data_IF_011637940486
#
_entry.id   IF_011637940486
#
_cell.length_a   1.000
_cell.length_b   1.000
_cell.length_c   1.000
_cell.angle_alpha   90.00
_cell.angle_beta   90.00
_cell.angle_gamma   90.00
#
_symmetry.space_group_name_H-M   'P 1'
#
loop_
_entity.id
_entity.type
_entity.pdbx_description
1 polymer ?
#
# COMPACT_ATOMS: atom_id res chain seq x y z
N UNK A 1 20.94 -7.55 -5.70
CA UNK A 1 19.57 -8.10 -5.92
C UNK A 1 18.65 -6.86 -6.70
N UNK A 2 17.52 -6.85 -7.77
CA UNK A 2 17.29 -5.41 -8.23
C UNK A 2 16.34 -5.26 -6.67
N UNK A 3 16.14 -3.38 -6.81
CA UNK A 3 15.72 -2.77 -5.68
C UNK A 3 14.33 -2.94 -5.50
N UNK A 4 13.16 -3.06 -4.58
CA UNK A 4 11.91 -3.79 -5.10
C UNK A 4 11.23 -2.07 -4.53
N UNK A 5 10.28 -1.76 -4.68
CA UNK A 5 9.55 -0.15 -3.99
C UNK A 5 7.89 -0.92 -4.04
N UNK A 6 7.17 -1.43 -2.45
CA UNK A 6 6.12 -1.60 -2.63
C UNK A 6 4.88 -0.05 -2.25
N UNK A 7 4.18 0.14 -3.08
CA UNK A 7 3.10 1.15 -2.05
C UNK A 7 2.03 0.23 -1.70
N UNK A 8 1.52 0.44 -0.17
CA UNK A 8 0.75 -0.51 0.54
C UNK A 8 -0.39 0.77 0.50
N UNK A 9 -1.23 0.36 0.58
CA UNK A 9 -2.75 1.95 0.21
C UNK A 9 -3.58 0.93 0.54
N UNK A 10 -5.05 1.89 0.91
CA UNK A 10 -6.10 1.43 1.31
C UNK A 10 -6.98 0.80 -0.03
N UNK A 11 -6.99 1.76 -1.02
CA UNK A 11 -8.29 1.94 -1.93
C UNK A 11 -7.54 1.45 -3.65
N UNK A 12 -7.83 1.07 -3.91
CA UNK A 12 -7.02 1.05 -6.41
C UNK A 12 -7.46 2.45 -6.07
N UNK A 13 -6.58 3.40 -6.50
CA UNK A 13 -6.67 4.95 -7.23
C UNK A 13 -5.71 5.68 -6.19
N UNK A 14 -5.40 4.91 -5.05
CA UNK A 14 -4.94 6.04 -3.72
C UNK A 14 -3.35 6.37 -3.87
N UNK A 15 -2.72 5.56 -4.67
CA UNK A 15 -1.46 5.26 -5.48
C UNK A 15 -1.27 6.85 -5.95
N UNK A 16 -2.22 7.05 -7.62
CA UNK A 16 -2.10 7.73 -8.53
C UNK A 16 -2.22 8.90 -7.81
N UNK A 17 -3.07 9.36 -6.71
CA UNK A 17 -3.21 10.65 -6.00
C UNK A 17 -1.58 11.08 -5.59
N UNK A 18 -1.67 9.85 -4.49
CA UNK A 18 -0.40 10.05 -3.55
C UNK A 18 0.79 9.67 -4.06
N UNK A 19 1.26 9.03 -4.97
CA UNK A 19 2.87 8.54 -5.11
C UNK A 19 2.94 8.06 -6.09
N UNK A 20 2.25 8.25 -7.06
CA UNK A 20 2.49 7.80 -8.87
C UNK A 20 3.83 8.82 -9.44
N UNK A 21 3.90 9.94 -8.92
CA UNK A 21 5.40 10.38 -10.00
C UNK A 21 6.69 9.82 -9.76
N UNK A 22 6.33 9.22 -7.98
CA UNK A 22 7.38 8.58 -7.33
C UNK A 22 7.72 7.30 -7.78
N UNK A 23 6.46 6.71 -7.63
CA UNK A 23 6.48 5.59 -8.62
C UNK A 23 7.19 5.17 -9.97
N UNK A 24 7.24 5.87 -10.90
CA UNK A 24 7.28 6.32 -12.04
C UNK A 24 8.62 6.39 -12.15
N UNK A 25 9.31 7.29 -11.45
CA UNK A 25 10.78 7.77 -11.41
C UNK A 25 11.46 6.46 -10.70
N UNK A 26 10.75 5.62 -9.71
CA UNK A 26 11.67 4.40 -9.37
C UNK A 26 11.65 3.32 -10.71
N UNK A 27 10.38 3.38 -11.42
CA UNK A 27 10.90 2.23 -12.45
C UNK A 27 11.54 2.57 -13.61
N UNK A 28 11.77 3.99 -13.70
CA UNK A 28 12.56 4.64 -14.94
C UNK A 28 14.15 4.65 -14.51
N UNK A 29 14.43 4.01 -12.96
CA UNK A 29 15.95 4.00 -12.16
C UNK A 29 15.72 2.60 -12.05
N UNK A 30 14.97 1.69 -12.96
CA UNK A 30 15.29 0.12 -12.72
C UNK A 30 14.59 -0.74 -11.67
N UNK A 31 13.69 0.15 -10.56
CA UNK A 31 13.26 -0.38 -9.66
C UNK A 31 12.14 -1.46 -10.28
N UNK A 32 12.33 -2.59 -9.03
CA UNK A 32 10.59 -3.49 -9.51
C UNK A 32 9.37 -3.06 -8.39
N UNK A 33 8.83 -2.54 -9.47
CA UNK A 33 7.48 -1.67 -8.72
C UNK A 33 6.23 -2.62 -8.46
N UNK A 34 5.67 -2.53 -7.00
CA UNK A 34 4.76 -3.24 -6.55
C UNK A 34 3.36 -2.43 -6.15
N UNK A 35 2.38 -2.28 -5.94
CA UNK A 35 1.32 -1.48 -5.53
C UNK A 35 0.30 -2.14 -5.46
N UNK A 36 0.24 -2.50 -3.56
CA UNK A 36 -0.61 -3.59 -2.85
C UNK A 36 -1.73 -2.58 -1.98
N UNK A 37 -3.52 -2.84 -2.57
CA UNK A 37 -3.84 -2.21 -1.95
C UNK A 37 -5.19 -3.30 -0.73
N UNK A 38 -5.50 -2.96 0.61
CA UNK A 38 -5.87 -3.43 1.84
C UNK A 38 -7.22 -4.09 0.63
N UNK A 39 -8.25 -3.28 0.25
CA UNK A 39 -9.72 -3.67 -0.24
C UNK A 39 -9.29 -3.11 -1.55
N UNK A 40 -10.47 -3.91 -2.51
CA UNK A 40 -10.80 -3.84 -4.15
C UNK A 40 -11.53 -2.54 -4.19
N UNK A 41 -11.59 -1.84 -2.91
CA UNK A 41 -12.95 -0.53 -3.48
C UNK A 41 -14.14 -0.84 -3.14
N UNK A 42 -14.78 -1.97 -2.65
CA UNK A 42 -16.17 -2.63 -3.19
C UNK A 42 -17.21 -1.40 -2.54
N UNK A 43 -16.96 -0.13 -1.68
CA UNK A 43 -17.98 0.67 -1.12
C UNK A 43 -17.66 1.88 -2.35
N UNK A 44 -17.32 2.12 -3.55
CA UNK A 44 -16.80 3.23 -4.06
C UNK A 44 -17.60 3.24 -5.78
N UNK A 45 -19.19 2.90 -5.34
CA UNK A 45 -20.18 3.42 -6.37
C UNK A 45 -21.40 3.03 -5.67
N UNK A 46 -22.70 4.21 -6.36
CA UNK A 46 -23.73 4.40 -5.97
C UNK A 46 -24.89 3.60 -6.72
N UNK A 47 -24.53 2.39 -7.72
CA UNK A 47 -24.99 2.13 -8.60
C UNK A 47 -24.85 0.42 -8.93
N UNK A 48 -23.67 0.19 -8.21
CA UNK A 48 -22.74 -1.32 -9.03
C UNK A 48 -23.05 -2.14 -7.72
N UNK A 49 -23.24 -3.31 -7.74
CA UNK A 49 -22.84 -4.27 -6.67
C UNK A 49 -21.44 -4.07 -6.69
N UNK A 50 -20.91 -4.51 -4.95
CA UNK A 50 -20.20 -4.81 -4.35
C UNK A 50 -18.85 -5.52 -5.36
N UNK A 51 -19.43 -6.96 -6.32
CA UNK A 51 -18.69 -7.64 -6.71
C UNK A 51 -18.08 -6.85 -8.17
N UNK A 52 -19.25 -6.26 -8.76
CA UNK A 52 -18.90 -5.43 -9.69
C UNK A 52 -17.81 -4.29 -9.82
N UNK A 53 -18.13 -3.38 -8.88
CA UNK A 53 -17.22 -2.22 -8.87
C UNK A 53 -15.64 -3.30 -8.21
N UNK A 54 -15.63 -3.83 -7.58
CA UNK A 54 -14.86 -4.80 -7.14
C UNK A 54 -14.05 -5.37 -8.67
N UNK A 55 -14.60 -5.91 -9.15
CA UNK A 55 -13.75 -6.01 -10.35
C UNK A 55 -13.06 -5.01 -11.47
N UNK A 56 -13.96 -3.99 -11.55
CA UNK A 56 -13.98 -2.49 -12.03
C UNK A 56 -12.57 -2.59 -11.72
N UNK A 57 -12.55 -1.64 -9.93
CA UNK A 57 -11.55 -1.05 -9.84
C UNK A 57 -10.00 -1.96 -9.49
N UNK A 58 -10.27 -3.17 -9.85
CA UNK A 58 -8.98 -4.44 -9.19
C UNK A 58 -8.25 -4.39 -10.96
N UNK A 59 -9.24 -4.38 -11.93
CA UNK A 59 -8.99 -4.71 -13.10
C UNK A 59 -8.69 -3.24 -13.41
N UNK A 60 -9.06 -2.09 -13.52
CA UNK A 60 -8.52 -0.33 -13.57
C UNK A 60 -6.76 -0.95 -12.96
N UNK A 61 -6.64 -1.00 -11.55
CA UNK A 61 -5.41 -0.71 -10.93
C UNK A 61 -4.49 -1.67 -11.06
N UNK A 62 -4.60 -2.83 -12.08
CA UNK A 62 -3.81 -3.84 -12.91
C UNK A 62 -3.18 -3.28 -13.76
N UNK A 63 -4.35 -2.45 -14.84
CA UNK A 63 -3.87 -1.93 -15.83
C UNK A 63 -2.97 -0.80 -16.08
N UNK A 64 -3.06 0.08 -14.56
CA UNK A 64 -2.69 1.00 -14.46
C UNK A 64 -0.95 0.70 -13.79
N UNK A 65 -0.80 0.21 -13.23
CA UNK A 65 0.65 -0.73 -12.38
C UNK A 65 1.24 -1.20 -13.43
N UNK A 66 0.68 -1.82 -15.03
CA UNK A 66 1.39 -2.52 -15.87
C UNK A 66 1.75 -1.63 -16.56
N UNK A 67 1.49 -0.20 -16.87
CA UNK A 67 1.80 1.08 -17.62
C UNK A 67 3.66 0.84 -17.21
N UNK A 68 4.22 0.29 -16.12
CA UNK A 68 5.26 1.29 -15.40
C UNK A 68 5.64 -0.36 -15.13
N UNK A 69 5.17 -0.99 -15.99
CA UNK A 69 5.85 -2.58 -15.87
C UNK A 69 5.35 -3.48 -14.37
N UNK A 70 4.86 -3.04 -13.76
CA UNK A 70 4.82 -3.55 -11.92
C UNK A 70 3.52 -4.44 -11.62
N UNK A 71 3.22 -4.61 -10.30
CA UNK A 71 2.24 -5.30 -9.79
C UNK A 71 1.17 -5.22 -9.17
N UNK A 72 0.38 -5.53 -9.12
CA UNK A 72 -0.66 -5.23 -8.57
C UNK A 72 -1.33 -6.18 -7.38
N UNK A 73 -1.87 -6.35 -6.12
CA UNK A 73 -1.54 -7.09 -5.42
C UNK A 73 -3.50 -6.29 -4.21
N UNK A 74 -4.30 -7.11 -3.79
CA UNK A 74 -5.06 -6.77 -3.01
C UNK A 74 -5.01 -8.08 -1.72
N UNK A 75 -5.38 -7.47 -0.59
CA UNK A 75 -5.88 -8.10 0.60
C UNK A 75 -7.22 -8.46 0.77
N UNK A 76 -8.14 -8.02 0.25
CA UNK A 76 -9.61 -8.48 0.02
C UNK A 76 -10.18 -8.21 1.31
N UNK A 77 -9.60 -7.33 1.83
CA UNK A 77 -10.56 -6.52 3.52
C UNK A 77 -11.63 -5.51 2.47
N UNK A 78 -12.44 -5.24 3.36
CA UNK A 78 -13.89 -4.82 2.79
C UNK A 78 -13.44 -2.89 3.00
N UNK A 79 -13.91 -2.33 2.11
CA UNK A 79 -13.56 -1.07 1.87
C UNK A 79 -14.99 -0.22 3.26
N UNK A 80 -13.75 0.89 4.07
CA UNK A 80 -14.17 1.39 5.12
C UNK A 80 -14.65 0.57 6.50
N UNK A 81 -13.84 -0.54 6.21
CA UNK A 81 -13.60 -1.27 7.11
C UNK A 81 -12.29 -2.26 7.69
N UNK A 82 -11.40 -1.54 7.36
CA UNK A 82 -9.89 -1.84 7.55
C UNK A 82 -9.65 -2.10 9.39
N UNK A 83 -9.36 -2.97 9.57
CA UNK A 83 -8.97 -2.52 10.70
C UNK A 83 -7.34 -3.18 11.38
N UNK A 84 -6.90 -2.84 11.96
CA UNK A 84 -5.62 -3.36 12.57
C UNK A 84 -5.77 -4.16 13.54
N UNK A 85 -6.08 -5.45 12.75
CA UNK A 85 -6.28 -6.86 13.77
C UNK A 85 -5.33 -7.64 13.34
N UNK A 86 -4.89 -8.66 14.24
CA UNK A 86 -4.36 -9.92 14.01
C UNK A 86 -4.43 -10.47 12.45
N UNK A 87 -5.71 -10.93 11.77
CA UNK A 87 -5.83 -11.75 10.90
C UNK A 87 -5.48 -10.83 9.57
N UNK A 88 -5.84 -9.51 9.82
CA UNK A 88 -5.27 -8.48 8.64
C UNK A 88 -3.88 -8.06 8.65
N UNK A 89 -3.54 -8.01 9.44
CA UNK A 89 -1.88 -7.54 9.62
C UNK A 89 -1.23 -9.40 9.52
N UNK A 90 -1.42 -10.71 9.58
CA UNK A 90 -1.11 -11.72 8.90
C UNK A 90 -1.01 -11.11 7.72
N UNK A 91 -2.19 -11.16 6.40
CA UNK A 91 -2.05 -11.26 5.35
C UNK A 91 -1.23 -10.08 4.92
N UNK A 92 -0.62 -8.81 5.31
CA UNK A 92 0.13 -7.68 5.13
C UNK A 92 1.53 -8.87 5.47
N UNK A 93 2.19 -9.16 6.36
CA UNK A 93 3.33 -10.05 6.92
C UNK A 93 3.20 -11.18 5.55
N UNK A 94 2.24 -11.62 5.12
CA UNK A 94 2.44 -12.64 4.03
C UNK A 94 2.77 -12.04 2.70
N UNK A 95 2.67 -10.50 2.52
CA UNK A 95 2.39 -9.97 1.19
C UNK A 95 4.03 -9.56 1.19
N UNK A 96 4.11 -9.04 2.22
CA UNK A 96 5.60 -8.67 2.28
C UNK A 96 6.72 -9.71 2.60
N UNK A 97 6.44 -10.67 2.52
CA UNK A 97 7.17 -11.95 2.68
C UNK A 97 7.49 -12.31 1.32
N UNK A 98 6.50 -12.36 0.62
CA UNK A 98 6.35 -12.65 -1.29
C UNK A 98 7.01 -11.58 -1.78
N UNK A 99 7.00 -10.12 -1.39
CA UNK A 99 7.21 -8.92 -1.96
C UNK A 99 9.21 -8.53 -1.98
N UNK A 100 9.14 -8.95 -0.69
CA UNK A 100 10.53 -7.97 0.24
C UNK A 100 10.73 -6.83 -0.27
N UNK A 101 10.00 -6.01 -0.40
CA UNK A 101 10.39 -4.63 -0.63
C UNK A 101 11.48 -3.66 0.60
N UNK A 102 12.47 -3.03 -0.57
CA UNK A 102 13.52 -2.37 0.16
C UNK A 102 13.23 -1.12 0.67
N UNK A 103 11.61 -0.48 0.12
CA UNK A 103 11.49 1.00 0.27
C UNK A 103 9.39 0.77 0.05
N UNK A 104 8.96 1.23 0.87
CA UNK A 104 7.39 0.77 1.58
C UNK A 104 6.91 2.58 1.22
N UNK A 105 6.33 2.78 0.25
CA UNK A 105 4.94 4.18 0.85
C UNK A 105 3.65 3.80 1.18
N UNK A 106 2.91 4.39 2.38
CA UNK A 106 2.02 4.04 2.54
C UNK A 106 0.79 5.22 3.03
N UNK A 107 0.19 5.24 3.53
CA UNK A 107 -0.89 6.55 4.11
C UNK A 107 0.00 7.39 5.30
N UNK A 108 -0.55 8.44 5.54
CA UNK A 108 0.09 9.52 6.97
C UNK A 108 -0.66 8.79 7.71
N UNK A 109 0.04 8.67 9.40
CA UNK A 109 -0.33 8.34 10.03
C UNK A 109 -1.39 9.32 10.96
N UNK A 110 -2.02 10.33 10.43
CA UNK A 110 -2.86 11.07 10.65
C UNK A 110 -3.71 11.44 9.09
N UNK A 111 -4.73 11.21 9.44
CA UNK A 111 -5.39 11.14 7.83
C UNK A 111 -6.81 11.50 8.20
N UNK A 112 -8.04 11.55 6.94
CA UNK A 112 -9.18 12.12 7.57
C UNK A 112 -9.89 10.59 7.27
N UNK A 113 -9.88 9.85 6.68
CA UNK A 113 -10.35 8.23 6.67
C UNK A 113 -8.97 7.60 7.24
N UNK A 114 -9.95 6.92 7.81
CA UNK A 114 -9.72 5.51 8.97
C UNK A 114 -9.11 4.34 8.34
N UNK A 115 -9.55 4.06 6.99
CA UNK A 115 -9.09 2.86 6.25
C UNK A 115 -7.47 3.61 5.63
N UNK A 116 -7.46 4.80 5.49
CA UNK A 116 -5.58 5.06 5.44
C UNK A 116 -4.94 4.99 6.85
N UNK A 117 -5.47 5.45 8.05
CA UNK A 117 -5.04 5.38 9.32
C UNK A 117 -4.32 3.69 9.60
N UNK A 118 -5.51 2.92 9.15
CA UNK A 118 -5.21 1.47 9.80
C UNK A 118 -4.54 0.69 8.93
N UNK A 119 -4.06 1.08 7.70
CA UNK A 119 -3.55 1.09 6.32
C UNK A 119 -1.79 1.02 7.30
N UNK A 120 -1.66 2.75 7.34
CA UNK A 120 -0.50 2.93 7.71
C UNK A 120 -0.07 2.36 8.82
N UNK A 121 -0.76 1.84 9.98
CA UNK A 121 -0.47 1.27 11.03
C UNK A 121 0.43 -0.42 10.61
N UNK A 122 -0.96 -1.47 9.44
CA UNK A 122 -0.84 -2.72 8.99
C UNK A 122 0.87 -2.21 8.48
N UNK A 123 1.23 -1.16 7.51
CA UNK A 123 2.82 -0.97 6.66
C UNK A 123 3.39 -0.72 7.82
N UNK A 124 3.42 -0.18 8.56
CA UNK A 124 4.34 -0.25 9.83
C UNK A 124 5.03 -1.45 10.36
N UNK A 125 4.03 -2.27 11.28
CA UNK A 125 4.24 -3.16 11.84
C UNK A 125 4.85 -4.06 10.99
N UNK A 126 3.87 -4.47 10.00
CA UNK A 126 4.43 -5.28 8.62
C UNK A 126 6.51 -5.10 8.33
N UNK A 127 6.48 -4.17 8.03
CA UNK A 127 7.96 -3.64 7.37
C UNK A 127 9.13 -3.75 8.92
N UNK A 128 8.40 -3.59 10.05
CA UNK A 128 9.36 -4.19 10.79
C UNK A 128 9.50 -5.75 11.54
N UNK A 129 8.08 -6.88 11.05
CA UNK A 129 8.37 -7.98 11.79
C UNK A 129 8.43 -8.84 10.42
N UNK A 130 7.83 -8.57 9.59
CA UNK A 130 8.10 -9.86 8.64
C UNK A 130 9.50 -10.43 8.30
N UNK A 131 10.90 -9.84 8.38
CA UNK A 131 11.75 -10.55 8.75
C UNK A 131 12.01 -11.38 9.88
N UNK A 132 10.98 -11.60 11.38
CA UNK A 132 10.79 -12.90 11.51
C UNK A 132 10.99 -13.88 11.68
N UNK A 133 11.67 -15.16 11.95
CA UNK A 133 11.74 -16.26 11.10
C UNK A 133 10.09 -16.98 11.65
N UNK A 134 10.02 -17.12 12.99
CA UNK A 134 8.33 -17.45 12.54
C UNK A 134 7.37 -17.00 12.48
N UNK A 135 7.22 -15.74 11.71
CA UNK A 135 6.01 -14.97 12.06
C UNK A 135 5.26 -15.00 10.91
N UNK A 136 5.83 -15.93 9.84
CA UNK A 136 5.05 -16.61 8.65
C UNK A 136 5.65 -17.91 8.31
N UNK A 137 4.55 -18.67 7.88
CA UNK A 137 4.89 -19.84 6.71
C UNK A 137 5.28 -19.57 5.49
N UNK A 138 5.26 -18.47 4.89
CA UNK A 138 6.36 -18.19 4.04
C UNK A 138 7.59 -17.95 3.85
N UNK A 139 8.72 -18.40 2.78
CA UNK A 139 9.47 -18.30 3.06
C UNK A 139 10.32 -16.71 3.21
N UNK A 140 11.28 -16.30 4.07
CA UNK A 140 11.65 -15.60 3.92
C UNK A 140 13.13 -14.92 2.32
N UNK A 141 13.09 -14.27 1.73
CA UNK A 141 13.82 -13.97 0.40
C UNK A 141 14.95 -13.86 1.16
N UNK A 142 16.24 -14.63 0.78
CA UNK A 142 17.55 -14.15 0.54
C UNK A 142 18.02 -12.54 0.45
N UNK A 143 18.52 -11.84 1.73
CA UNK A 143 18.94 -10.64 1.45
C UNK A 143 18.27 -9.76 2.32
N UNK A 144 16.44 -10.16 2.25
CA UNK A 144 15.67 -9.40 3.35
C UNK A 144 15.66 -8.33 4.24
N UNK A 145 15.67 -7.08 3.99
CA UNK A 145 16.07 -6.29 5.44
C UNK A 145 14.90 -5.38 5.67
N UNK A 146 14.80 -4.64 6.58
CA UNK A 146 14.14 -3.92 7.21
C UNK A 146 13.95 -2.93 6.13
N UNK A 147 12.55 -2.35 5.36
CA UNK A 147 12.57 -1.33 4.69
C UNK A 147 12.26 0.19 4.74
N UNK A 148 13.61 0.73 4.16
CA UNK A 148 12.44 2.42 3.84
C UNK A 148 11.09 2.41 3.74
N UNK A 149 10.62 3.42 5.24
CA UNK A 149 9.43 3.35 5.37
C UNK A 149 8.97 5.09 5.13
N UNK A 150 7.97 5.02 4.24
CA UNK A 150 7.71 6.71 4.17
C UNK A 150 6.32 6.85 3.98
N UNK A 151 5.68 7.56 4.66
CA UNK A 151 4.25 8.20 5.03
C UNK A 151 3.77 8.71 3.78
N UNK A 152 2.93 9.10 3.08
CA UNK A 152 2.39 9.87 1.80
C UNK A 152 1.91 10.73 2.78
N UNK A 153 1.99 11.78 2.37
CA UNK A 153 1.21 13.44 3.19
C UNK A 153 -0.20 13.09 2.51
N UNK A 154 -1.35 13.40 3.39
CA UNK A 154 -2.54 13.34 3.16
C UNK A 154 -3.71 13.71 2.03
N UNK A 155 -4.25 13.80 1.58
CA UNK A 155 -5.00 14.83 0.19
C UNK A 155 -5.05 16.60 0.62
N UNK A 156 -4.49 17.26 0.02
CA UNK A 156 -4.33 18.74 0.10
C UNK A 156 -3.20 19.42 1.26
N UNK A 157 -2.67 17.90 1.68
CA UNK A 157 -1.23 18.17 2.45
C UNK A 157 -1.83 18.46 4.08
N UNK A 158 -3.06 18.10 4.22
CA UNK A 158 -3.41 18.35 5.81
C UNK A 158 -3.92 17.40 6.75
N UNK A 159 -4.29 16.99 7.94
CA UNK A 159 -4.23 15.73 9.06
C UNK A 159 -5.96 16.28 8.74
N UNK A 160 -6.15 15.42 10.04
CA UNK A 160 -7.81 15.10 10.35
C UNK A 160 -8.25 16.08 11.28
N UNK A 161 -7.31 17.35 11.29
CA UNK A 161 -7.53 18.13 11.94
C UNK A 161 -7.63 19.90 11.30
N UNK A 162 -7.37 19.42 9.92
CA UNK A 162 -7.27 20.73 9.07
C UNK A 162 -5.91 21.42 9.02
N UNK A 163 -5.02 20.72 9.98
CA UNK A 163 -3.80 21.59 9.83
C UNK A 163 -2.65 20.90 9.06
N UNK A 164 -1.84 21.75 8.11
CA UNK A 164 -0.71 21.70 7.33
C UNK A 164 0.03 20.34 7.69
N UNK A 165 0.31 19.38 6.91
CA UNK A 165 0.81 18.21 6.63
C UNK A 165 2.62 19.13 6.86
N UNK A 166 3.45 18.50 7.39
CA UNK A 166 4.79 19.32 7.50
C UNK A 166 5.71 18.39 6.43
N UNK A 167 6.22 18.16 5.47
CA UNK A 167 6.77 16.90 4.83
C UNK A 167 8.18 17.07 5.41
N UNK A 168 8.85 16.27 5.36
CA UNK A 168 10.12 15.43 5.80
C UNK A 168 10.99 15.55 4.68
N UNK A 169 10.32 14.89 3.63
CA UNK A 169 11.07 14.67 2.34
C UNK A 169 9.73 15.04 1.04
N UNK A 170 10.22 16.06 -0.15
CA UNK A 170 9.60 16.77 -1.65
C UNK A 170 10.50 15.83 -2.10
N UNK A 171 9.24 15.48 -3.25
CA UNK A 171 10.40 15.20 -4.32
C UNK A 171 9.64 15.50 -6.00
#
# INVERSE_FOLDING_TARGET
>A
GMSTALAFLAHPDDDEILCAGTLIRLADAGWTIHIATATPGDCGTMTQTRWDISATRTNEARRAVAMIGGAYHCLDERDGLVVYDKPTLQKTIDLFRRIAPSLVFTHAQDDYMMDHVEVSKLARAASFVFGAPNISTFPLLPGSKIPHLYYCDPIDGIDSLGRPAIPTTVI
#
